data_IF_430304121109
#
_entry.id   IF_430304121109
#
_cell.length_a   1.000
_cell.length_b   1.000
_cell.length_c   1.000
_cell.angle_alpha   90.00
_cell.angle_beta   90.00
_cell.angle_gamma   90.00
#
_symmetry.space_group_name_H-M   'P 1'
#
loop_
_entity.id
_entity.type
_entity.pdbx_description
1 polymer ?
#
# COMPACT_ATOMS: atom_id res chain seq x y z
N UNK A 1 6.80 8.68 -2.31
CA UNK A 1 6.79 8.07 -4.00
C UNK A 1 7.06 6.54 -3.27
N UNK A 2 7.11 5.38 -3.82
CA UNK A 2 7.69 4.21 -3.88
C UNK A 2 8.32 3.42 -5.02
N UNK A 3 9.77 2.86 -4.58
CA UNK A 3 10.42 2.33 -5.56
C UNK A 3 11.35 0.82 -4.99
N UNK A 4 11.17 -0.06 -5.84
CA UNK A 4 12.02 -1.18 -5.57
C UNK A 4 13.68 -1.18 -5.59
N UNK A 5 14.78 -1.26 -4.92
CA UNK A 5 16.18 -0.59 -5.39
C UNK A 5 16.69 -1.73 -6.91
N UNK A 6 16.09 -2.81 -6.76
CA UNK A 6 16.34 -4.11 -8.03
C UNK A 6 15.27 -3.89 -9.41
N UNK A 7 14.49 -2.89 -9.23
CA UNK A 7 13.53 -3.07 -10.07
C UNK A 7 13.13 -2.14 -11.00
N UNK A 8 12.75 -1.79 -12.16
CA UNK A 8 12.41 -0.85 -12.94
C UNK A 8 10.65 0.10 -12.30
N UNK A 9 10.55 0.58 -12.44
CA UNK A 9 9.62 1.46 -12.17
C UNK A 9 9.54 2.05 -10.99
N UNK A 10 8.34 3.21 -10.89
CA UNK A 10 7.92 4.17 -9.70
C UNK A 10 6.69 4.12 -9.24
N UNK A 11 6.06 3.84 -8.17
CA UNK A 11 4.64 4.26 -7.88
C UNK A 11 4.71 5.34 -6.65
N UNK A 12 2.84 5.64 -6.35
CA UNK A 12 2.75 6.31 -5.47
C UNK A 12 1.70 5.97 -4.46
N UNK A 13 2.41 5.94 -3.43
CA UNK A 13 1.47 5.64 -1.92
C UNK A 13 0.76 6.65 -1.24
N UNK A 14 -0.53 6.69 -1.42
CA UNK A 14 -0.83 8.36 -0.40
C UNK A 14 -2.11 7.93 0.51
N UNK A 15 -1.67 8.31 1.83
CA UNK A 15 -2.32 7.97 2.88
C UNK A 15 -3.15 9.28 3.29
N UNK A 16 -4.46 8.90 3.32
CA UNK A 16 -5.89 10.11 3.47
C UNK A 16 -6.11 9.49 4.96
N UNK A 17 -5.97 10.20 5.96
CA UNK A 17 -6.42 10.63 6.65
C UNK A 17 -7.76 11.53 7.35
N UNK A 18 -8.73 11.04 7.78
CA UNK A 18 -9.97 11.82 7.98
C UNK A 18 -10.22 11.49 9.54
N UNK A 19 -10.68 12.68 10.64
CA UNK A 19 -11.47 11.87 11.56
C UNK A 19 -12.41 11.76 11.56
N UNK A 20 -13.05 10.87 12.02
CA UNK A 20 -14.44 10.14 12.29
C UNK A 20 -14.57 10.13 13.59
N UNK A 21 -15.11 11.28 14.60
CA UNK A 21 -15.68 11.09 15.93
C UNK A 21 -14.64 10.81 16.57
N UNK A 22 -14.41 9.64 17.38
CA UNK A 22 -12.98 9.20 18.13
C UNK A 22 -12.31 8.12 17.66
N UNK A 23 -12.72 8.25 15.85
CA UNK A 23 -11.91 7.24 15.05
C UNK A 23 -11.30 7.81 14.45
N UNK A 24 -10.39 7.25 13.08
CA UNK A 24 -9.33 8.23 12.24
C UNK A 24 -9.90 6.80 11.14
N UNK A 25 -10.78 7.17 9.84
CA UNK A 25 -10.95 6.64 8.70
C UNK A 25 -9.86 7.19 8.12
N UNK A 26 -9.07 5.70 7.93
CA UNK A 26 -8.16 5.62 6.61
C UNK A 26 -8.33 5.12 5.38
N UNK A 27 -7.42 6.01 4.48
CA UNK A 27 -7.53 5.49 2.76
C UNK A 27 -6.07 5.48 2.10
N UNK A 28 -5.79 4.10 2.11
CA UNK A 28 -4.39 3.80 1.18
C UNK A 28 -4.87 3.89 -0.13
N UNK A 29 -3.86 4.77 -0.68
CA UNK A 29 -3.94 4.98 -2.67
C UNK A 29 -2.47 4.30 -2.74
N UNK A 30 -2.94 3.34 -3.67
CA UNK A 30 -1.41 2.87 -4.35
C UNK A 30 -1.70 3.12 -6.29
N UNK A 31 -1.08 3.97 -6.88
CA UNK A 31 -0.80 4.14 -8.47
C UNK A 31 0.44 4.15 -8.79
N UNK A 32 0.31 4.45 -10.15
CA UNK A 32 1.38 4.05 -10.68
C UNK A 32 2.19 2.25 -10.90
N UNK A 33 1.34 1.55 -10.85
CA UNK A 33 1.49 0.01 -10.56
C UNK A 33 1.68 -0.41 -11.79
N UNK A 34 1.32 0.02 -13.16
CA UNK A 34 1.52 -0.11 -14.57
C UNK A 34 3.25 -0.07 -14.84
N UNK A 35 3.78 0.77 -13.65
CA UNK A 35 5.50 1.03 -14.25
C UNK A 35 6.13 0.03 -13.48
N UNK A 36 5.31 -1.12 -12.79
CA UNK A 36 6.15 -2.26 -12.84
C UNK A 36 6.13 -3.03 -13.50
N UNK A 37 5.45 -3.18 -14.86
CA UNK A 37 5.14 -4.10 -15.64
C UNK A 37 6.24 -5.01 -16.59
N UNK A 38 7.53 -4.62 -16.46
CA UNK A 38 8.64 -5.42 -16.66
C UNK A 38 9.57 -5.74 -15.04
N UNK A 39 8.90 -5.71 -14.13
CA UNK A 39 9.71 -6.21 -12.59
C UNK A 39 9.21 -7.13 -12.46
N UNK A 40 8.31 -8.17 -12.97
CA UNK A 40 8.45 -9.71 -12.95
C UNK A 40 7.31 -9.93 -11.79
N UNK A 41 6.71 -11.54 -12.32
CA UNK A 41 5.48 -11.95 -12.21
C UNK A 41 5.19 -11.65 -11.00
N UNK A 42 5.17 -11.17 -9.73
CA UNK A 42 5.05 -10.67 -8.45
C UNK A 42 4.52 -9.33 -8.22
N UNK A 43 5.25 -8.39 -9.34
CA UNK A 43 4.89 -7.11 -9.53
C UNK A 43 3.39 -6.71 -10.19
N UNK A 44 2.02 -8.20 -9.46
CA UNK A 44 0.99 -7.49 -10.00
C UNK A 44 -0.39 -6.85 -9.24
N UNK A 45 -1.17 -6.08 -9.58
CA UNK A 45 -2.21 -5.30 -8.54
C UNK A 45 -2.41 -6.19 -7.50
N UNK A 46 -2.67 -7.60 -8.15
CA UNK A 46 -3.51 -8.44 -6.80
C UNK A 46 -2.77 -8.78 -5.73
N UNK A 47 -1.26 -8.63 -5.90
CA UNK A 47 -0.43 -9.12 -5.03
C UNK A 47 0.05 -7.92 -3.94
N UNK A 48 0.02 -7.01 -4.43
CA UNK A 48 0.08 -5.53 -4.01
C UNK A 48 -1.00 -5.25 -3.29
N UNK A 49 -2.42 -5.73 -3.37
CA UNK A 49 -3.52 -5.71 -3.19
C UNK A 49 -3.48 -6.56 -1.39
N UNK A 50 -3.34 -7.86 -1.55
CA UNK A 50 -3.05 -8.95 -0.56
C UNK A 50 -1.88 -8.14 0.43
N UNK A 51 -0.68 -7.48 0.06
CA UNK A 51 0.18 -7.34 0.89
C UNK A 51 -0.41 -5.82 1.25
N UNK A 52 -1.03 -5.06 0.86
CA UNK A 52 -1.57 -4.03 1.69
C UNK A 52 -2.65 -4.43 2.12
N UNK A 53 -3.59 -5.39 2.06
CA UNK A 53 -4.58 -5.91 3.33
C UNK A 53 -3.97 -6.51 4.51
N UNK A 54 -3.22 -7.46 4.36
CA UNK A 54 -2.47 -8.26 4.94
C UNK A 54 -1.83 -6.77 6.47
N UNK A 55 -1.05 -5.58 5.84
CA UNK A 55 -0.63 -4.70 6.23
C UNK A 55 -1.59 -3.86 7.37
N UNK A 56 -2.30 -3.33 6.49
CA UNK A 56 -3.38 -2.88 7.09
C UNK A 56 -4.56 -3.14 8.04
N UNK A 57 -4.85 -4.45 8.17
CA UNK A 57 -5.59 -5.28 8.80
C UNK A 57 -5.24 -6.17 9.80
N UNK A 58 -3.78 -6.52 9.91
CA UNK A 58 -3.20 -7.20 10.60
C UNK A 58 -1.90 -6.36 11.25
N UNK A 59 -1.09 -5.81 10.39
CA UNK A 59 0.56 -5.29 11.05
C UNK A 59 -0.25 -4.20 11.66
N UNK A 60 -0.91 -3.51 10.69
CA UNK A 60 -1.37 -2.06 11.90
C UNK A 60 -2.31 -1.68 12.41
N UNK A 61 -2.96 -2.45 12.46
CA UNK A 61 -4.11 -2.58 13.15
C UNK A 61 -3.33 -3.02 14.92
N UNK A 62 -2.78 -4.21 14.66
CA UNK A 62 -2.10 -4.59 15.90
C UNK A 62 -1.18 -3.67 16.12
N UNK A 63 -0.33 -3.52 15.65
CA UNK A 63 0.74 -2.42 16.65
C UNK A 63 -0.42 -0.40 16.91
N UNK A 64 -1.28 -0.72 16.65
CA UNK A 64 -2.33 0.89 17.07
C UNK A 64 -2.91 0.37 17.99
N UNK A 65 -3.03 -0.85 18.18
CA UNK A 65 -4.16 -1.54 19.36
C UNK A 65 -2.95 -2.12 20.91
N UNK A 66 -1.71 -2.27 20.56
CA UNK A 66 -0.51 -2.29 21.84
C UNK A 66 -1.13 -1.35 22.35
#
# INVERSE_FOLDING_TARGET
TWRYDNYPGNSTVCWELKAVGEKTLLRLTHTGLETFAEAGPEFTKESFTEGWNYFMHDALKNYLEE
#
